data_IF_618532493622
#
_entry.id   IF_618532493622
#
_cell.length_a   1.000
_cell.length_b   1.000
_cell.length_c   1.000
_cell.angle_alpha   90.00
_cell.angle_beta   90.00
_cell.angle_gamma   90.00
#
_symmetry.space_group_name_H-M   'P 1'
#
loop_
_entity.id
_entity.type
_entity.pdbx_description
1 polymer ?
#
# COMPACT_ATOMS: atom_id res chain seq x y z
N UNK A 1 -16.31 -3.18 -9.64
CA UNK A 1 -15.86 -1.58 -8.99
C UNK A 1 -14.86 -1.33 -8.43
N UNK A 2 -14.08 -0.64 -8.66
CA UNK A 2 -12.36 -0.55 -8.04
C UNK A 2 -12.37 0.96 -6.66
N UNK A 3 -12.14 0.48 -6.23
CA UNK A 3 -11.96 1.59 -4.40
C UNK A 3 -10.17 1.83 -4.22
N UNK A 4 -10.30 3.05 -4.68
CA UNK A 4 -8.62 3.65 -3.98
C UNK A 4 -8.61 4.41 -2.90
N UNK A 5 -8.10 3.92 -2.23
CA UNK A 5 -8.13 4.99 -0.64
C UNK A 5 -6.80 5.33 -0.66
N UNK A 6 -6.36 6.82 -0.34
CA UNK A 6 -5.57 7.43 0.11
C UNK A 6 -5.54 8.18 1.54
N UNK A 7 -4.66 7.87 2.45
CA UNK A 7 -4.90 8.18 3.38
C UNK A 7 -3.98 9.15 3.73
N UNK A 8 -4.26 10.34 4.28
CA UNK A 8 -3.55 11.77 4.25
C UNK A 8 -3.51 12.14 5.48
N UNK A 9 -2.36 12.80 6.08
CA UNK A 9 -2.43 13.97 7.31
C UNK A 9 -1.27 14.87 7.04
N UNK A 10 -2.18 16.38 7.11
CA UNK A 10 -1.79 17.71 6.51
C UNK A 10 -0.96 17.44 5.58
N UNK A 11 -2.10 17.05 4.52
CA UNK A 11 -1.70 17.48 3.24
C UNK A 11 -1.01 18.33 2.39
N UNK A 12 0.21 18.20 1.86
CA UNK A 12 0.93 19.29 1.26
C UNK A 12 0.51 19.27 -0.34
N UNK A 13 1.28 19.73 -1.59
CA UNK A 13 0.84 19.95 -2.87
C UNK A 13 0.77 18.94 -3.55
N UNK A 14 1.93 17.63 -3.09
CA UNK A 14 1.93 16.53 -3.44
C UNK A 14 0.67 15.40 -3.42
N UNK A 15 -0.42 16.09 -2.60
CA UNK A 15 -2.12 15.20 -2.45
C UNK A 15 -2.35 15.62 -4.03
N UNK A 16 -2.27 16.64 -4.74
CA UNK A 16 -2.67 17.67 -5.78
C UNK A 16 -2.33 16.53 -7.02
N UNK A 17 -0.95 16.43 -6.61
CA UNK A 17 -0.30 15.72 -8.07
C UNK A 17 -0.70 13.89 -8.23
N UNK A 18 -1.10 13.18 -6.53
CA UNK A 18 -1.56 11.93 -6.79
C UNK A 18 -3.66 11.87 -7.16
N UNK A 19 -4.07 12.89 -6.70
CA UNK A 19 -5.43 13.17 -7.11
C UNK A 19 -5.35 13.31 -9.14
N UNK A 20 -4.88 13.99 -9.47
CA UNK A 20 -4.65 14.94 -10.89
C UNK A 20 -4.46 13.10 -11.42
N UNK A 21 -2.97 12.03 -10.96
CA UNK A 21 -2.94 10.95 -12.01
C UNK A 21 -4.64 10.13 -12.21
N UNK A 22 -4.71 10.24 -10.63
CA UNK A 22 -6.02 9.53 -10.74
C UNK A 22 -7.48 9.81 -11.15
N UNK A 23 -7.16 11.52 -11.40
CA UNK A 23 -8.59 11.75 -12.53
C UNK A 23 -7.95 11.40 -13.82
N UNK A 24 -6.66 11.33 -14.32
CA UNK A 24 -6.00 11.32 -15.82
C UNK A 24 -6.06 9.56 -16.08
N UNK A 25 -6.87 8.77 -15.21
CA UNK A 25 -6.89 7.21 -15.58
C UNK A 25 -7.89 6.90 -17.25
N UNK A 26 -7.10 6.31 -17.55
CA UNK A 26 -7.84 5.74 -18.92
C UNK A 26 -9.17 5.25 -18.72
N UNK A 27 -9.19 4.22 -17.36
CA UNK A 27 -10.32 3.65 -16.98
C UNK A 27 -11.67 4.76 -17.12
N UNK A 28 -13.09 4.12 -17.00
CA UNK A 28 -14.51 4.99 -17.44
C UNK A 28 -14.40 5.20 -15.52
N UNK A 29 -14.37 6.34 -15.28
CA UNK A 29 -14.75 6.95 -14.05
C UNK A 29 -15.96 6.30 -13.27
N UNK A 30 -16.71 6.26 -13.75
CA UNK A 30 -17.83 5.25 -12.81
C UNK A 30 -17.14 3.76 -12.86
N UNK A 31 -15.91 3.04 -12.92
CA UNK A 31 -15.82 2.05 -12.47
C UNK A 31 -15.14 1.88 -11.07
N UNK A 32 -14.45 3.49 -10.76
CA UNK A 32 -13.68 3.46 -9.60
C UNK A 32 -14.10 4.81 -8.60
N UNK A 33 -14.23 4.80 -7.57
CA UNK A 33 -14.27 5.93 -6.60
C UNK A 33 -12.79 5.91 -6.00
N UNK A 34 -12.89 7.14 -5.54
CA UNK A 34 -11.35 7.50 -4.67
C UNK A 34 -12.16 7.88 -3.57
N UNK A 35 -11.40 7.22 -2.32
CA UNK A 35 -11.60 7.76 -1.05
C UNK A 35 -10.43 8.42 -0.70
N UNK A 36 -10.64 9.66 -0.25
CA UNK A 36 -9.46 10.59 0.68
C UNK A 36 -10.04 10.06 2.20
N UNK A 37 -8.62 9.73 3.37
CA UNK A 37 -9.20 9.60 4.92
C UNK A 37 -8.58 10.85 5.41
N UNK A 38 -8.73 11.72 5.22
CA UNK A 38 -8.11 12.97 6.10
C UNK A 38 -7.84 12.33 7.81
N UNK A 39 -6.61 12.46 8.32
CA UNK A 39 -6.51 11.63 9.52
C UNK A 39 -5.79 12.76 10.34
N UNK A 40 -6.11 13.17 11.71
CA UNK A 40 -5.65 13.73 12.81
C UNK A 40 -6.66 15.62 12.59
N UNK A 41 -5.95 16.31 11.79
CA UNK A 41 -6.58 17.98 12.20
C UNK A 41 -7.20 18.13 11.01
N UNK A 42 -8.58 18.30 10.98
CA UNK A 42 -9.14 18.87 10.31
C UNK A 42 -8.85 20.47 9.19
N UNK A 43 -8.58 21.08 10.11
CA UNK A 43 -8.56 22.82 9.29
C UNK A 43 -6.69 22.86 9.47
N UNK A 44 -6.36 23.47 8.16
CA UNK A 44 -7.37 23.90 7.12
C UNK A 44 -7.76 23.02 6.06
N UNK A 45 -7.13 22.09 6.50
CA UNK A 45 -6.92 20.89 5.43
C UNK A 45 -8.67 20.24 4.71
N UNK A 46 -9.20 19.99 5.68
CA UNK A 46 -10.57 19.31 4.71
C UNK A 46 -11.12 20.37 4.16
N UNK A 47 -11.75 22.15 4.01
CA UNK A 47 -11.71 23.07 3.23
C UNK A 47 -11.11 22.79 1.76
N UNK A 48 -9.92 23.06 1.80
CA UNK A 48 -8.89 22.72 1.08
C UNK A 48 -8.93 21.31 0.20
N UNK A 49 -9.07 19.92 0.18
CA UNK A 49 -9.45 19.41 -0.03
C UNK A 49 -10.88 19.20 -1.03
N UNK A 50 -12.04 19.55 0.05
CA UNK A 50 -12.89 19.76 -0.77
C UNK A 50 -13.28 20.40 -2.12
N UNK A 51 -12.65 21.76 -1.74
CA UNK A 51 -12.13 22.70 -2.96
C UNK A 51 -11.81 22.40 -4.26
N UNK A 52 -10.58 21.48 -3.51
CA UNK A 52 -10.16 20.87 -5.18
C UNK A 52 -10.48 19.89 -5.56
N UNK A 53 -11.45 19.33 -4.83
CA UNK A 53 -12.03 17.71 -5.39
C UNK A 53 -12.93 18.49 -6.44
N UNK A 54 -13.62 19.11 -6.16
CA UNK A 54 -15.27 19.89 -6.88
C UNK A 54 -14.62 19.90 -8.50
N UNK A 55 -13.53 20.02 -8.90
CA UNK A 55 -13.14 19.83 -10.32
C UNK A 55 -12.85 18.76 -10.91
N UNK A 56 -13.29 17.86 -10.25
CA UNK A 56 -13.05 16.38 -11.10
C UNK A 56 -14.06 15.81 -11.54
N UNK A 57 -14.07 14.98 -12.35
CA UNK A 57 -15.25 14.16 -12.81
C UNK A 57 -15.21 12.83 -12.47
N UNK A 58 -14.10 12.21 -12.05
CA UNK A 58 -14.21 11.13 -10.84
C UNK A 58 -15.04 11.08 -9.36
N UNK A 59 -15.73 9.61 -9.49
CA UNK A 59 -16.05 9.48 -8.56
C UNK A 59 -15.08 10.02 -6.73
N UNK A 60 -14.79 10.66 -6.31
CA UNK A 60 -14.00 11.46 -5.33
C UNK A 60 -14.43 11.98 -4.11
N UNK A 61 -14.40 10.96 -2.59
CA UNK A 61 -15.00 11.93 -1.42
C UNK A 61 -13.94 11.91 -0.63
N UNK A 62 -14.38 12.88 0.92
CA UNK A 62 -13.51 13.03 1.83
C UNK A 62 -13.86 12.51 2.81
N UNK A 63 -13.33 11.82 3.46
CA UNK A 63 -13.72 11.31 4.93
C UNK A 63 -12.67 12.05 5.97
N UNK A 64 -13.23 12.18 7.40
CA UNK A 64 -12.36 12.77 7.95
C UNK A 64 -12.44 11.57 9.31
N UNK A 65 -11.00 12.04 10.45
CA UNK A 65 -10.94 11.15 11.41
C UNK A 65 -9.84 11.81 12.41
N UNK A 66 -10.44 12.51 13.71
CA UNK A 66 -9.43 12.73 14.67
C UNK A 66 -8.41 11.98 15.13
N UNK A 67 -8.50 10.63 14.51
CA UNK A 67 -7.58 9.26 15.21
C UNK A 67 -6.47 9.39 13.94
N UNK A 68 -5.12 9.99 14.42
CA UNK A 68 -4.18 9.96 13.55
C UNK A 68 -3.74 8.63 13.40
N UNK A 69 -3.24 8.49 12.15
CA UNK A 69 -1.87 7.07 12.13
C UNK A 69 -2.90 6.49 10.31
N UNK A 70 -2.44 6.07 9.96
CA UNK A 70 -1.91 5.70 8.41
C UNK A 70 -3.05 4.51 8.39
N UNK A 71 -2.53 3.46 8.88
CA UNK A 71 -3.14 2.71 9.47
C UNK A 71 -4.83 2.46 10.21
N UNK A 72 -5.34 3.57 10.62
CA UNK A 72 -6.52 3.90 10.88
C UNK A 72 -6.94 4.71 9.86
N UNK A 73 -6.64 4.97 9.12
CA UNK A 73 -6.95 6.02 7.89
C UNK A 73 -7.08 4.72 6.91
N UNK A 74 -6.72 3.99 6.30
CA UNK A 74 -6.59 2.40 5.51
C UNK A 74 -7.81 1.85 5.92
N UNK A 75 -8.11 1.72 7.52
CA UNK A 75 -9.26 1.14 7.85
C UNK A 75 -10.79 1.27 7.47
N UNK A 76 -10.43 2.53 8.16
CA UNK A 76 -11.65 3.88 7.57
C UNK A 76 -11.93 3.66 5.96
N UNK A 77 -11.49 3.68 5.19
CA UNK A 77 -11.01 2.94 4.04
C UNK A 77 -11.90 2.45 3.54
N UNK A 78 -11.18 0.80 4.32
CA UNK A 78 -11.77 -0.36 4.07
C UNK A 78 -13.34 -0.94 4.58
N UNK A 79 -13.41 0.15 5.59
CA UNK A 79 -14.65 -0.47 5.93
C UNK A 79 -15.68 0.95 5.08
N UNK A 80 -15.74 1.35 4.53
CA UNK A 80 -16.73 2.36 3.68
C UNK A 80 -16.44 2.22 2.07
N UNK A 81 -15.71 1.40 1.95
CA UNK A 81 -15.52 1.06 0.15
C UNK A 81 -16.24 0.26 -0.40
N UNK A 82 -16.70 0.53 -1.20
CA UNK A 82 -17.71 0.06 -2.15
C UNK A 82 -17.53 -1.17 -3.12
N UNK A 83 -16.23 -0.58 -3.72
CA UNK A 83 -15.73 -1.94 -4.68
C UNK A 83 -15.04 -3.03 -4.29
N UNK A 84 -15.46 -4.05 -5.03
CA UNK A 84 -14.80 -5.50 -5.15
C UNK A 84 -13.34 -5.37 -5.39
N UNK A 85 -12.51 -4.28 -5.49
CA UNK A 85 -11.08 -4.43 -5.93
C UNK A 85 -10.76 -3.30 -4.52
N UNK A 86 -9.49 -3.47 -4.24
CA UNK A 86 -9.07 -2.26 -3.98
C UNK A 86 -7.80 -1.87 -3.98
N UNK A 87 -7.49 -0.94 -3.78
CA UNK A 87 -6.44 -0.15 -4.05
C UNK A 87 -5.58 0.91 -3.23
N UNK A 88 -4.73 0.76 -2.41
CA UNK A 88 -4.13 2.08 -1.66
C UNK A 88 -2.99 2.29 -2.54
N UNK A 89 -2.57 4.11 -2.48
CA UNK A 89 -1.99 4.95 -2.89
C UNK A 89 -1.78 5.98 -2.07
N UNK A 90 -0.32 5.96 -1.44
CA UNK A 90 -0.41 7.12 -0.50
C UNK A 90 -0.23 8.39 -1.07
N UNK A 91 -0.45 9.82 -0.03
CA UNK A 91 -0.99 10.86 -0.36
C UNK A 91 0.47 11.95 -1.34
N UNK A 92 1.66 11.34 -1.00
CA UNK A 92 3.12 11.64 -1.75
C UNK A 92 3.36 11.16 -3.17
N UNK A 93 2.29 10.16 -3.44
CA UNK A 93 2.49 9.16 -4.88
C UNK A 93 1.56 9.31 -5.81
N UNK A 94 2.25 8.97 -7.09
CA UNK A 94 0.98 9.56 -8.41
C UNK A 94 1.44 7.77 -8.66
N UNK A 95 0.14 7.75 -9.78
CA UNK A 95 0.22 6.62 -11.24
C UNK A 95 0.27 7.09 -12.39
N UNK A 96 0.17 5.94 -13.53
CA UNK A 96 0.75 5.93 -14.33
C UNK A 96 -1.00 6.21 -15.10
N UNK A 97 -1.24 6.46 -15.80
CA UNK A 97 -2.92 6.89 -16.75
C UNK A 97 -2.87 5.53 -16.83
N UNK A 98 -2.85 4.47 -17.30
CA UNK A 98 -2.84 3.12 -17.34
C UNK A 98 -3.00 2.17 -16.02
N UNK A 99 -2.93 2.42 -14.71
CA UNK A 99 -2.58 2.02 -13.59
C UNK A 99 -3.59 1.33 -13.57
N UNK A 100 -4.61 1.76 -13.18
CA UNK A 100 -6.22 1.10 -12.58
C UNK A 100 -6.78 0.16 -13.97
N UNK A 101 -6.69 0.37 -15.37
CA UNK A 101 -6.68 -0.63 -16.30
C UNK A 101 -5.85 -1.77 -16.40
N UNK A 102 -4.52 -1.48 -16.19
CA UNK A 102 -4.05 -3.04 -16.37
C UNK A 102 -4.19 -3.49 -15.06
N UNK A 103 -3.60 -2.88 -14.00
CA UNK A 103 -3.75 -3.92 -12.73
C UNK A 103 -5.28 -4.84 -12.58
N UNK A 104 -6.15 -4.40 -13.34
CA UNK A 104 -7.93 -4.94 -13.69
C UNK A 104 -7.93 -5.92 -14.44
N UNK A 105 -7.08 -5.60 -15.73
CA UNK A 105 -6.58 -6.55 -16.77
C UNK A 105 -6.11 -7.56 -16.43
N UNK A 106 -5.35 -7.67 -15.39
CA UNK A 106 -4.16 -8.61 -14.97
C UNK A 106 -5.10 -9.87 -14.32
N UNK A 107 -6.25 -9.31 -13.59
CA UNK A 107 -7.06 -10.59 -12.23
C UNK A 107 -7.57 -11.30 -13.37
N UNK A 108 -7.87 -12.37 -13.29
CA UNK A 108 -8.04 -13.48 -13.81
C UNK A 108 -9.01 -14.09 -12.74
N UNK A 109 -9.24 -13.94 -11.58
CA UNK A 109 -9.83 -14.64 -10.62
C UNK A 109 -9.43 -13.80 -8.93
N UNK A 110 -10.92 -13.93 -8.32
CA UNK A 110 -10.74 -13.23 -7.14
C UNK A 110 -10.06 -13.73 -6.19
N UNK A 111 -9.52 -14.86 -6.06
CA UNK A 111 -7.85 -15.65 -5.45
C UNK A 111 -6.55 -14.97 -5.87
N UNK A 112 -6.52 -13.71 -6.36
CA UNK A 112 -5.07 -13.48 -7.07
C UNK A 112 -5.05 -11.82 -7.02
N UNK A 113 -3.70 -11.36 -6.27
CA UNK A 113 -3.78 -10.22 -6.15
C UNK A 113 -2.45 -9.47 -7.48
N UNK A 114 -3.15 -8.38 -7.96
CA UNK A 114 -2.63 -7.64 -9.27
C UNK A 114 -1.39 -7.12 -8.61
N UNK A 115 -0.57 -6.71 -9.37
CA UNK A 115 0.99 -5.92 -9.03
C UNK A 115 1.71 -5.12 -10.09
N UNK A 116 1.77 -4.26 -9.47
CA UNK A 116 2.49 -3.46 -10.84
C UNK A 116 3.70 -2.99 -10.70
N UNK A 117 4.51 -2.45 -11.33
CA UNK A 117 5.59 -1.82 -11.65
C UNK A 117 5.99 -0.58 -10.40
N UNK A 118 7.05 -0.89 -10.11
CA UNK A 118 7.64 0.86 -9.26
C UNK A 118 8.68 1.57 -9.69
N UNK A 119 8.29 3.04 -9.79
CA UNK A 119 9.40 4.02 -9.91
C UNK A 119 9.99 4.52 -8.93
N UNK A 120 10.76 4.81 -8.31
CA UNK A 120 10.82 5.98 -7.25
C UNK A 120 11.45 6.84 -7.83
N UNK A 121 11.27 8.33 -7.25
CA UNK A 121 11.54 9.46 -7.78
C UNK A 121 12.31 10.63 -7.29
N UNK A 122 13.20 10.95 -6.89
CA UNK A 122 13.65 11.81 -6.35
C UNK A 122 13.30 13.32 -6.03
N UNK A 123 12.81 13.73 -5.01
CA UNK A 123 12.16 14.77 -5.03
C UNK A 123 12.94 16.17 -5.68
N UNK A 124 14.00 16.13 -5.32
CA UNK A 124 14.73 17.22 -5.44
C UNK A 124 15.37 17.30 -6.61
N UNK A 125 16.19 15.94 -7.61
CA UNK A 125 16.63 15.97 -8.85
C UNK A 125 15.50 15.72 -9.98
N UNK A 126 14.22 15.39 -9.63
CA UNK A 126 13.23 14.45 -10.63
C UNK A 126 13.74 13.42 -11.13
N UNK A 127 14.79 12.63 -10.80
CA UNK A 127 15.47 11.57 -11.41
C UNK A 127 14.57 10.02 -10.54
N UNK A 128 14.63 9.18 -11.82
CA UNK A 128 14.09 8.15 -11.49
C UNK A 128 15.31 7.77 -10.61
N UNK A 129 15.04 6.89 -9.07
CA UNK A 129 16.43 5.85 -8.52
C UNK A 129 16.25 4.17 -8.83
N UNK A 130 16.94 3.61 -8.09
CA UNK A 130 17.07 2.11 -8.16
C UNK A 130 15.51 1.73 -7.07
N UNK A 131 14.88 1.32 -7.15
CA UNK A 131 14.20 0.80 -6.25
C UNK A 131 14.03 -1.14 -6.23
N UNK A 132 14.00 -1.52 -5.22
CA UNK A 132 13.89 -2.62 -5.35
C UNK A 132 12.69 -4.11 -5.36
N UNK A 133 11.72 -3.33 -5.33
CA UNK A 133 10.30 -3.84 -5.97
C UNK A 133 10.54 -3.72 -7.37
N UNK A 134 11.25 -2.60 -8.21
CA UNK A 134 10.88 -2.10 -9.64
C UNK A 134 12.30 -3.01 -9.91
N UNK A 135 13.16 -3.83 -9.18
CA UNK A 135 14.44 -4.95 -9.70
C UNK A 135 13.53 -6.31 -9.92
N UNK A 136 12.55 -6.39 -8.38
CA UNK A 136 11.90 -7.43 -8.57
C UNK A 136 10.68 -7.40 -9.52
N UNK A 137 10.34 -7.27 -9.72
CA UNK A 137 9.03 -6.86 -10.57
C UNK A 137 10.07 -7.27 -12.29
N UNK A 138 10.72 -6.22 -12.49
CA UNK A 138 11.40 -6.48 -14.08
C UNK A 138 11.82 -7.77 -13.85
N UNK A 139 12.23 -8.76 -12.79
CA UNK A 139 12.49 -10.12 -13.07
C UNK A 139 12.01 -11.20 -13.24
N UNK A 140 10.44 -11.13 -12.81
CA UNK A 140 9.54 -11.78 -13.33
C UNK A 140 8.06 -11.28 -13.68
N UNK A 141 8.44 -10.37 -14.89
CA UNK A 141 7.05 -9.89 -15.37
C UNK A 141 6.81 -10.19 -16.48
N UNK A 142 7.56 -11.15 -17.11
CA UNK A 142 7.76 -12.37 -17.57
C UNK A 142 6.74 -13.55 -17.75
N UNK A 143 6.46 -13.73 -16.30
CA UNK A 143 5.55 -14.45 -16.11
C UNK A 143 3.96 -13.91 -15.91
N UNK A 144 3.06 -13.96 -16.37
CA UNK A 144 1.75 -13.87 -16.71
C UNK A 144 1.34 -13.85 -14.71
N UNK A 145 1.38 -15.13 -14.22
CA UNK A 145 1.10 -14.78 -12.34
C UNK A 145 2.44 -15.94 -11.81
N UNK A 146 2.78 -15.64 -10.54
CA UNK A 146 3.82 -16.39 -9.58
C UNK A 146 3.27 -16.61 -8.70
N UNK A 147 3.63 -17.68 -7.88
CA UNK A 147 3.13 -18.12 -6.40
C UNK A 147 3.62 -17.37 -5.44
N UNK A 148 3.15 -17.34 -4.31
CA UNK A 148 3.43 -16.61 -3.11
C UNK A 148 5.16 -16.43 -2.82
N UNK A 149 5.76 -17.58 -2.91
CA UNK A 149 6.82 -17.62 -2.50
C UNK A 149 7.66 -16.59 -3.27
N UNK A 150 7.60 -16.68 -4.50
CA UNK A 150 8.58 -16.00 -6.01
C UNK A 150 8.03 -14.48 -4.97
N UNK A 151 6.56 -14.17 -5.14
CA UNK A 151 6.35 -12.72 -4.85
C UNK A 151 6.25 -12.26 -3.70
N UNK A 152 6.50 -12.67 -2.65
CA UNK A 152 7.39 -11.88 -1.22
C UNK A 152 7.69 -10.87 -1.37
N UNK A 153 8.35 -10.75 -2.03
CA UNK A 153 8.90 -8.85 -1.91
C UNK A 153 7.86 -8.27 -2.37
N UNK A 154 7.34 -8.36 -3.65
CA UNK A 154 6.01 -7.81 -3.73
C UNK A 154 4.53 -7.17 -3.16
N UNK A 155 4.42 -8.06 -2.11
CA UNK A 155 4.06 -8.26 -0.98
C UNK A 155 4.35 -7.35 0.31
N UNK A 156 5.26 -6.65 -0.09
CA UNK A 156 6.03 -6.27 1.39
C UNK A 156 5.23 -5.00 1.53
N UNK A 157 4.42 -4.60 0.53
CA UNK A 157 3.85 -2.77 1.26
C UNK A 157 2.36 -3.63 0.67
N UNK A 158 0.82 -2.40 1.13
CA UNK A 158 0.31 -2.74 0.66
C UNK A 158 0.28 -1.57 -0.72
N UNK A 159 0.61 -0.71 -0.76
CA UNK A 159 0.08 0.05 -2.33
C UNK A 159 0.84 -0.43 -3.62
N UNK A 160 0.98 0.05 -4.70
CA UNK A 160 1.59 -1.25 -5.99
C UNK A 160 0.63 -2.04 -6.44
N UNK A 161 -0.28 -1.84 -5.71
CA UNK A 161 -1.31 -3.40 -5.94
C UNK A 161 -2.93 -3.04 -6.10
N UNK A 162 -3.55 -4.61 -6.73
CA UNK A 162 -4.92 -4.40 -6.46
C UNK A 162 -5.22 -5.71 -6.16
N UNK A 163 -5.87 -5.50 -4.95
CA UNK A 163 -6.52 -6.69 -3.76
C UNK A 163 -8.07 -7.01 -3.82
N UNK A 164 -8.38 -8.22 -3.80
CA UNK A 164 -9.70 -8.37 -4.27
C UNK A 164 -10.07 -8.04 -2.68
N UNK A 165 -11.06 -7.19 -2.46
CA UNK A 165 -12.13 -7.13 -1.52
C UNK A 165 -11.99 -8.61 -0.69
N UNK A 166 -12.46 -9.60 -0.93
CA UNK A 166 -12.65 -11.41 -0.63
C UNK A 166 -11.30 -11.54 -0.31
N UNK A 167 -10.28 -11.55 -0.43
CA UNK A 167 -9.03 -11.54 -0.07
C UNK A 167 -8.72 -11.03 1.16
N UNK A 168 -9.26 -9.19 1.18
CA UNK A 168 -9.29 -8.73 2.72
C UNK A 168 -9.88 -9.27 3.51
N UNK A 169 -11.78 -9.72 3.33
CA UNK A 169 -12.48 -9.97 4.40
C UNK A 169 -12.22 -8.98 5.68
N UNK A 170 -12.35 -9.77 6.79
CA UNK A 170 -12.19 -9.00 8.16
C UNK A 170 -11.04 -8.36 7.88
N UNK A 171 -9.72 -8.77 8.05
CA UNK A 171 -8.50 -8.11 8.73
C UNK A 171 -8.43 -6.80 8.33
N UNK A 172 -7.77 -6.27 8.60
CA UNK A 172 -7.84 -4.83 8.93
C UNK A 172 -6.22 -4.61 9.71
N UNK A 173 -5.37 -3.21 9.01
CA UNK A 173 -4.09 -2.81 9.40
C UNK A 173 -3.96 -2.78 10.97
N UNK A 174 -2.96 -3.28 11.22
CA UNK A 174 -2.56 -3.05 12.94
C UNK A 174 -2.53 -1.72 13.26
N UNK A 175 -3.48 -0.89 14.08
CA UNK A 175 -2.84 0.33 14.59
C UNK A 175 -2.29 0.98 15.27
N UNK A 176 -1.59 -0.45 16.01
CA UNK A 176 -0.41 -0.60 17.39
C UNK A 176 0.87 -0.27 16.52
N UNK A 177 1.05 -0.51 15.37
CA UNK A 177 2.35 -0.42 14.91
C UNK A 177 2.52 0.67 13.64
N UNK A 178 3.82 1.53 14.51
CA UNK A 178 4.36 2.51 13.41
C UNK A 178 5.09 2.17 12.28
N UNK A 179 5.58 0.85 11.99
CA UNK A 179 6.11 0.97 11.29
C UNK A 179 6.09 -0.73 10.80
N UNK A 180 6.01 -1.66 9.73
CA UNK A 180 5.76 -2.93 9.12
C UNK A 180 4.82 -3.09 9.08
N UNK A 181 3.52 -2.57 9.46
CA UNK A 181 1.64 -2.43 9.47
C UNK A 181 1.55 -3.12 8.42
N UNK A 182 2.22 -2.44 6.97
CA UNK A 182 2.05 -3.61 5.42
C UNK A 182 2.46 -4.76 5.68
N UNK A 183 3.73 -5.02 5.82
CA UNK A 183 3.68 -6.20 5.61
C UNK A 183 3.22 -7.70 6.54
N UNK A 184 2.64 -7.27 7.99
CA UNK A 184 1.74 -7.62 8.71
C UNK A 184 0.19 -8.16 7.85
N UNK A 185 -0.56 -6.94 7.75
CA UNK A 185 -1.42 -7.18 6.45
C UNK A 185 -1.33 -7.47 5.46
N UNK A 186 -0.31 -7.80 4.69
CA UNK A 186 -0.11 -8.50 3.31
C UNK A 186 -0.07 -9.74 4.00
N UNK A 187 0.44 -10.18 5.21
CA UNK A 187 0.96 -11.60 5.85
C UNK A 187 -0.35 -11.93 6.31
N UNK A 188 -1.27 -11.18 7.18
CA UNK A 188 -2.55 -11.74 7.08
C UNK A 188 -3.64 -12.20 6.51
N UNK A 189 -3.89 -11.24 4.78
CA UNK A 189 -4.72 -11.88 3.91
C UNK A 189 -3.62 -12.94 3.07
N UNK A 190 -2.72 -13.38 3.18
CA UNK A 190 -1.65 -14.39 2.33
C UNK A 190 -2.99 -15.80 2.53
N UNK A 191 -3.58 -16.10 3.53
CA UNK A 191 -4.18 -17.70 3.68
C UNK A 191 -5.51 -17.73 3.11
N UNK A 192 -5.64 -16.77 2.28
CA UNK A 192 -6.65 -16.39 0.93
C UNK A 192 -6.42 -16.16 -0.36
N UNK A 193 -4.61 -15.84 -0.66
CA UNK A 193 -4.06 -15.33 -1.97
C UNK A 193 -3.54 -17.19 -2.72
N UNK A 194 -4.44 -16.81 -4.02
CA UNK A 194 -3.85 -18.39 -4.89
C UNK A 194 -2.60 -18.04 -5.13
N UNK A 195 -2.52 -16.87 -5.84
CA UNK A 195 -0.75 -16.17 -6.42
C UNK A 195 -1.44 -14.49 -6.76
N UNK A 196 -0.05 -14.14 -7.65
CA UNK A 196 0.40 -12.64 -7.74
C UNK A 196 0.41 -12.81 -9.38
N UNK A 197 -0.68 -11.74 -9.50
CA UNK A 197 -0.88 -11.60 -11.01
C UNK A 197 0.27 -10.35 -11.45
N UNK A 198 1.29 -10.37 -12.80
CA UNK A 198 1.94 -8.92 -12.79
C UNK A 198 1.01 -8.47 -13.98
N UNK A 199 0.52 -6.88 -13.30
CA UNK A 199 0.14 -6.28 -14.44
C UNK A 199 1.38 -5.65 -15.82
N UNK A 200 0.68 -5.27 -16.69
CA UNK A 200 1.46 -4.75 -18.24
C UNK A 200 2.36 -3.76 -17.25
N UNK A 201 3.42 -3.64 -17.81
CA UNK A 201 4.81 -2.56 -17.57
C UNK A 201 4.21 -1.40 -17.71
N UNK A 202 3.17 -0.83 -18.70
CA UNK A 202 1.94 0.43 -18.70
C UNK A 202 2.03 0.95 -17.08
N UNK A 203 1.24 0.02 -16.41
CA UNK A 203 0.69 -0.25 -15.21
C UNK A 203 2.41 0.17 -13.85
N UNK A 204 2.22 1.27 -13.61
CA UNK A 204 3.58 2.18 -13.06
C UNK A 204 2.97 3.23 -11.51
N UNK A 205 3.21 2.96 -10.53
CA UNK A 205 3.33 3.63 -9.00
C UNK A 205 4.65 4.01 -9.22
N UNK A 206 4.00 5.54 -9.20
CA UNK A 206 5.86 6.40 -8.73
C UNK A 206 5.62 6.78 -7.28
N UNK A 207 6.77 6.74 -6.86
CA UNK A 207 6.56 6.22 -5.38
C UNK A 207 7.85 7.84 -5.01
N UNK A 208 7.64 8.81 -4.86
CA UNK A 208 8.34 10.20 -4.54
C UNK A 208 9.18 9.87 -3.25
N UNK A 209 10.15 10.13 -3.22
CA UNK A 209 11.35 9.82 -1.96
C UNK A 209 11.47 11.54 -1.64
N UNK A 210 10.86 11.38 -0.86
CA UNK A 210 11.02 13.07 0.21
C UNK A 210 12.15 12.91 0.88
N UNK A 211 12.94 13.83 1.61
CA UNK A 211 13.45 14.70 2.62
C UNK A 211 12.60 14.50 3.68
N UNK A 212 12.56 13.59 4.61
CA UNK A 212 12.21 13.92 6.01
C UNK A 212 10.43 12.83 6.45
N UNK A 213 10.68 11.69 5.27
CA UNK A 213 9.33 10.59 5.12
C UNK A 213 9.87 10.15 6.53
N UNK A 214 8.18 10.05 6.92
CA UNK A 214 8.57 9.23 8.21
C UNK A 214 8.98 7.92 8.37
N UNK A 215 9.06 7.09 6.94
CA UNK A 215 9.48 5.93 6.82
C UNK A 215 11.35 6.34 7.23
N UNK A 216 12.14 6.78 6.75
CA UNK A 216 13.14 7.20 6.99
C UNK A 216 13.72 7.76 8.36
N UNK A 217 12.61 8.58 9.62
CA UNK A 217 12.79 9.13 10.65
C UNK A 217 13.59 7.95 11.32
N UNK A 218 14.50 8.82 12.00
CA UNK A 218 16.02 8.13 13.51
C UNK A 218 15.08 8.15 14.59
N UNK A 219 14.67 6.77 14.97
CA UNK A 219 14.04 6.56 16.52
C UNK A 219 15.18 6.00 17.61
N UNK A 220 14.92 6.52 18.53
CA UNK A 220 16.16 6.32 19.88
C UNK A 220 15.77 4.53 19.98
N UNK A 221 16.77 3.91 20.26
CA UNK A 221 17.17 2.55 19.76
C UNK A 221 16.26 1.79 20.93
N UNK A 222 15.89 2.34 21.50
CA UNK A 222 14.62 1.83 22.86
C UNK A 222 13.48 1.77 22.54
N UNK A 223 12.91 2.85 21.44
CA UNK A 223 11.69 3.00 21.05
C UNK A 223 11.71 1.46 19.86
N UNK A 224 12.77 1.28 18.97
CA UNK A 224 13.29 0.76 17.79
C UNK A 224 12.92 -0.72 18.54
N UNK A 225 13.96 -1.31 19.68
CA UNK A 225 13.26 -2.27 19.99
C UNK A 225 12.09 -2.54 20.59
N UNK A 226 11.70 -1.85 20.77
CA UNK A 226 10.06 -2.01 21.86
C UNK A 226 8.99 -1.84 20.33
N UNK A 227 9.05 -1.57 19.20
CA UNK A 227 8.49 -1.78 17.56
C UNK A 227 8.58 -2.81 16.96
N UNK A 228 10.40 -3.46 17.26
CA UNK A 228 10.26 -4.53 16.71
C UNK A 228 9.61 -5.57 17.43
N UNK A 229 9.84 -5.66 18.91
CA UNK A 229 9.00 -6.75 19.86
C UNK A 229 7.64 -6.68 19.04
N UNK A 230 6.98 -5.49 19.40
CA UNK A 230 5.70 -5.30 18.90
C UNK A 230 5.53 -6.15 17.70
N UNK A 231 6.15 -5.82 17.00
CA UNK A 231 6.07 -6.18 15.22
C UNK A 231 6.29 -8.13 15.22
N UNK A 232 7.16 -8.91 15.85
CA UNK A 232 7.42 -9.89 15.81
C UNK A 232 5.79 -10.45 16.89
N UNK A 233 6.18 -10.03 17.61
CA UNK A 233 4.67 -10.48 18.45
C UNK A 233 3.19 -10.72 17.53
N UNK A 234 2.99 -9.51 16.79
CA UNK A 234 2.07 -9.64 15.93
C UNK A 234 1.90 -10.50 14.78
N UNK A 235 3.31 -10.74 14.62
CA UNK A 235 3.25 -11.72 13.41
C UNK A 235 2.87 -13.10 14.10
N UNK A 236 3.79 -13.32 14.98
CA UNK A 236 3.29 -14.52 15.38
C UNK A 236 2.01 -14.76 15.74
N UNK A 237 1.33 -13.95 16.33
CA UNK A 237 -0.04 -13.58 16.99
C UNK A 237 -1.04 -14.21 15.33
N UNK A 238 -0.85 -14.11 14.76
CA UNK A 238 -1.40 -13.81 13.66
C UNK A 238 -0.98 -15.31 12.77
N UNK A 239 0.36 -15.62 13.03
CA UNK A 239 0.45 -17.34 12.64
C UNK A 239 0.18 -18.28 13.20
N UNK A 240 0.11 -18.53 14.69
CA UNK A 240 -0.74 -19.07 15.46
C UNK A 240 -2.40 -19.22 15.47
N UNK A 241 -3.11 -17.94 14.88
CA UNK A 241 -4.47 -17.80 15.06
C UNK A 241 -5.09 -18.97 13.78
N UNK A 242 -4.28 -19.03 12.95
CA UNK A 242 -4.48 -19.28 11.69
C UNK A 242 -3.56 -20.75 11.29
N UNK A 243 -2.93 -21.19 12.03
CA UNK A 243 -1.55 -22.10 11.61
C UNK A 243 -1.80 -22.93 10.48
N UNK A 244 -3.07 -23.55 10.26
CA UNK A 244 -3.42 -24.70 9.17
C UNK A 244 -3.53 -24.01 7.83
N UNK A 245 -3.88 -22.64 7.76
CA UNK A 245 -3.90 -21.95 6.14
C UNK A 245 -2.67 -21.36 5.83
N UNK A 246 -2.14 -20.73 6.98
CA UNK A 246 -0.76 -20.04 6.40
C UNK A 246 -0.09 -20.78 5.46
N UNK A 247 0.67 -20.75 4.53
CA UNK A 247 1.95 -20.91 3.52
C UNK A 247 2.95 -20.65 4.70
N UNK A 248 3.54 -22.15 5.82
CA UNK A 248 5.10 -21.64 6.46
C UNK A 248 5.80 -21.26 6.20
N UNK A 249 6.35 -21.14 4.60
CA UNK A 249 7.61 -20.51 4.10
C UNK A 249 7.30 -19.34 3.95
N UNK A 250 6.65 -19.02 3.14
CA UNK A 250 6.02 -17.41 3.20
C UNK A 250 6.10 -16.89 4.05
N UNK A 251 5.25 -16.97 5.18
CA UNK A 251 5.27 -16.43 6.37
C UNK A 251 6.19 -16.48 7.42
N UNK A 252 6.85 -17.54 7.72
CA UNK A 252 8.38 -17.49 8.04
C UNK A 252 9.05 -17.02 7.51
N UNK A 253 9.46 -16.76 5.93
CA UNK A 253 10.29 -15.81 5.48
C UNK A 253 9.94 -14.23 5.66
N UNK A 254 9.09 -14.08 5.77
CA UNK A 254 8.65 -12.60 6.26
C UNK A 254 8.86 -12.35 7.66
N UNK A 255 8.57 -13.18 8.59
CA UNK A 255 9.06 -13.30 10.06
C UNK A 255 10.87 -12.34 9.87
N UNK A 256 11.42 -13.40 8.95
CA UNK A 256 12.75 -13.22 9.04
C UNK A 256 13.25 -12.26 8.41
N UNK A 257 12.16 -11.62 7.73
CA UNK A 257 12.66 -10.32 6.84
C UNK A 257 12.66 -9.50 7.58
N UNK A 258 12.07 -9.22 8.68
CA UNK A 258 11.57 -8.17 9.98
C UNK A 258 12.70 -8.54 10.28
N UNK A 259 12.72 -9.28 11.24
CA UNK A 259 14.01 -9.83 11.99
C UNK A 259 15.83 -9.19 11.24
N UNK A 260 16.03 -9.75 10.38
CA UNK A 260 17.08 -9.43 9.32
C UNK A 260 17.28 -7.67 8.91
N UNK A 261 16.13 -7.06 9.08
CA UNK A 261 16.07 -5.84 8.33
C UNK A 261 16.34 -5.13 10.07
N UNK A 262 16.12 -5.54 10.98
CA UNK A 262 16.14 -4.75 12.15
C UNK A 262 17.44 -5.09 13.29
N UNK A 263 18.39 -6.15 12.31
CA UNK A 263 19.25 -6.22 12.84
C UNK A 263 20.37 -5.16 12.11
N UNK A 264 20.17 -5.76 10.88
CA UNK A 264 21.36 -4.58 10.18
C UNK A 264 21.16 -3.34 10.10
N UNK A 265 20.05 -2.82 10.46
CA UNK A 265 19.77 -1.11 10.56
C UNK A 265 20.25 -0.78 11.98
N UNK A 266 20.32 -1.29 13.18
CA UNK A 266 20.73 -1.02 14.58
C UNK A 266 21.83 -2.04 15.21
N UNK A 267 22.60 -3.09 14.58
CA UNK A 267 23.94 -3.76 14.92
C UNK A 267 24.78 -3.28 14.01
N UNK A 268 24.75 -3.03 12.51
CA UNK A 268 25.75 -3.35 12.13
C UNK A 268 26.09 -1.48 11.37
N UNK A 269 25.71 -0.89 12.16
CA UNK A 269 26.18 1.13 12.60
C UNK A 269 26.29 1.06 13.86
#
# INVERSE_FOLDING_TARGET
MITVIIPTYQPGAYLWKCLDSLESQTMEKHLYEVIIILNGCRNPYYEDIIRHIGKYSMNVRVEQTDVPGVSNARNMGLDISQGEQVCFVDDDDWVSEEYLQQLYSSVQDTGFISVSNVAAIDETSGETRPDYLSSVYQSLHHHKTIGLLKARRLLSSSCCKMIPKEIIGKDRFNVRLSRGEDALFMAQISSRVKGVALADTKAVYFRLLRTGSASRSDKSLKRACGDFLLQEYSFLKVYLSDIRHYNHVFFWGRFLAVFKGTIIKYLCH
#
